data_IF_064945928450
#
_entry.id   IF_064945928450
#
_cell.length_a   1.000
_cell.length_b   1.000
_cell.length_c   1.000
_cell.angle_alpha   90.00
_cell.angle_beta   90.00
_cell.angle_gamma   90.00
#
_symmetry.space_group_name_H-M   'P 1'
#
loop_
_entity.id
_entity.type
_entity.pdbx_description
1 polymer ?
#
# COMPACT_ATOMS: atom_id res chain seq x y z
N UNK A 1 15.28 -10.94 -5.19
CA UNK A 1 14.19 -9.65 -5.39
C UNK A 1 14.78 -8.70 -6.26
N UNK A 2 13.38 -8.00 -7.26
CA UNK A 2 13.76 -7.37 -7.82
C UNK A 2 12.93 -5.76 -7.89
N UNK A 3 13.78 -5.17 -7.12
CA UNK A 3 12.53 -3.70 -6.33
C UNK A 3 12.15 -3.47 -7.68
N UNK A 4 10.73 -2.57 -7.49
CA UNK A 4 10.05 -2.20 -8.56
C UNK A 4 9.16 -1.58 -7.36
N UNK A 5 9.22 0.51 -8.48
CA UNK A 5 8.26 1.46 -8.01
C UNK A 5 7.54 1.79 -9.36
N UNK A 6 6.29 1.79 -9.52
CA UNK A 6 5.53 1.67 -10.45
C UNK A 6 4.01 2.90 -10.50
N UNK A 7 3.63 3.31 -11.31
CA UNK A 7 2.44 3.97 -11.56
C UNK A 7 1.62 3.46 -12.35
N UNK A 8 -0.16 3.71 -12.09
CA UNK A 8 -1.07 3.27 -13.20
C UNK A 8 -0.94 4.94 -14.26
N UNK A 9 -0.67 4.50 -15.54
CA UNK A 9 -0.54 5.29 -16.06
C UNK A 9 -2.03 6.19 -16.41
N UNK A 10 -3.10 5.59 -16.19
CA UNK A 10 -4.30 5.99 -16.62
C UNK A 10 -5.08 6.31 -15.32
N UNK A 11 -5.91 6.90 -15.04
CA UNK A 11 -6.57 6.58 -13.71
C UNK A 11 -7.41 5.67 -13.77
N UNK A 12 -7.55 4.42 -12.90
CA UNK A 12 -8.32 3.30 -12.64
C UNK A 12 -9.80 3.28 -12.15
N UNK A 13 -10.71 2.80 -12.64
CA UNK A 13 -12.05 2.62 -12.44
C UNK A 13 -12.35 1.78 -10.99
N UNK A 14 -12.96 1.96 -10.38
CA UNK A 14 -13.52 0.83 -9.25
C UNK A 14 -13.41 -0.30 -9.47
N UNK A 15 -13.93 -1.21 -10.32
CA UNK A 15 -13.94 -2.24 -10.84
C UNK A 15 -12.81 -2.98 -11.17
N UNK A 16 -11.26 -1.95 -12.07
CA UNK A 16 -10.09 -2.28 -12.26
C UNK A 16 -9.62 -2.72 -11.26
N UNK A 17 -9.46 -1.41 -10.34
CA UNK A 17 -9.07 -1.03 -8.75
C UNK A 17 -9.37 -2.68 -8.24
N UNK A 18 -10.33 -3.13 -8.18
CA UNK A 18 -10.98 -3.91 -7.12
C UNK A 18 -9.75 -5.27 -7.85
N UNK A 19 -9.81 -5.47 -9.37
CA UNK A 19 -8.87 -6.82 -10.00
C UNK A 19 -7.43 -6.52 -9.64
N UNK A 20 -6.73 -4.98 -9.50
CA UNK A 20 -5.60 -4.81 -8.86
C UNK A 20 -5.17 -5.59 -7.89
N UNK A 21 -6.09 -5.38 -6.92
CA UNK A 21 -6.14 -5.49 -5.67
C UNK A 21 -6.43 -6.83 -5.22
N UNK A 22 -7.33 -7.85 -6.50
CA UNK A 22 -6.84 -9.26 -5.73
C UNK A 22 -5.97 -9.76 -6.56
N UNK A 23 -5.47 -9.39 -7.36
CA UNK A 23 -4.16 -9.99 -8.37
C UNK A 23 -3.22 -9.60 -7.25
N UNK A 24 -2.33 -8.78 -6.64
CA UNK A 24 -1.82 -8.49 -6.08
C UNK A 24 -1.96 -9.10 -4.56
N UNK A 25 -3.09 -9.56 -3.74
CA UNK A 25 -3.19 -9.59 -2.57
C UNK A 25 -2.82 -11.09 -1.94
N UNK A 26 -2.61 -11.92 -0.64
CA UNK A 26 -2.39 -12.90 -0.75
C UNK A 26 -3.46 -13.07 0.95
N UNK A 27 -3.09 -14.34 1.04
CA UNK A 27 -3.82 -14.29 2.67
C UNK A 27 -3.20 -13.83 3.97
N UNK A 28 -2.26 -13.29 3.61
CA UNK A 28 -1.96 -12.43 4.57
C UNK A 28 -1.53 -11.36 3.70
N UNK A 29 -2.26 -10.53 3.30
CA UNK A 29 -2.71 -9.21 3.05
C UNK A 29 -3.45 -8.25 3.68
N UNK A 30 -3.01 -7.59 3.94
CA UNK A 30 -3.76 -6.39 5.09
C UNK A 30 -3.84 -4.94 3.84
N UNK A 31 -4.67 -3.90 4.72
CA UNK A 31 -5.56 -2.92 4.10
C UNK A 31 -5.81 -1.48 5.11
N UNK A 32 -5.51 -0.56 4.66
CA UNK A 32 -6.27 0.61 5.11
C UNK A 32 -6.42 1.72 4.63
N UNK A 33 -7.93 1.63 4.72
CA UNK A 33 -8.69 2.37 4.07
C UNK A 33 -9.03 3.72 4.63
N UNK A 34 -9.32 4.70 3.73
CA UNK A 34 -9.64 6.56 4.35
C UNK A 34 -10.93 6.78 3.54
N UNK A 35 -11.53 7.44 4.23
CA UNK A 35 -12.62 8.51 3.64
C UNK A 35 -12.44 9.78 4.74
N UNK A 36 -13.01 10.53 4.70
CA UNK A 36 -12.92 12.44 5.06
C UNK A 36 -13.04 12.22 6.16
N UNK A 37 -14.44 11.50 6.99
CA UNK A 37 -14.71 11.49 8.55
C UNK A 37 -14.03 10.26 9.19
N UNK A 38 -13.16 9.89 8.73
CA UNK A 38 -12.98 8.01 9.02
C UNK A 38 -11.99 7.10 8.78
N UNK A 39 -11.46 6.04 9.41
CA UNK A 39 -10.55 5.13 8.64
C UNK A 39 -10.65 4.01 9.19
N UNK A 40 -10.90 3.29 8.33
CA UNK A 40 -10.94 1.65 8.90
C UNK A 40 -9.85 1.18 9.68
N UNK A 41 -8.74 1.60 10.01
CA UNK A 41 -7.80 0.72 10.68
C UNK A 41 -7.16 -0.19 9.88
N UNK A 42 -5.74 -1.55 10.34
CA UNK A 42 -5.81 -2.08 9.23
C UNK A 42 -6.60 -3.43 9.26
N UNK A 43 -6.92 -3.69 8.54
CA UNK A 43 -8.15 -4.90 8.41
C UNK A 43 -7.59 -6.03 7.31
N UNK A 44 -8.05 -6.95 7.42
CA UNK A 44 -8.04 -8.19 6.59
C UNK A 44 -8.58 -8.28 5.46
N UNK A 45 -9.80 -7.95 5.45
CA UNK A 45 -11.43 -7.77 4.55
C UNK A 45 -10.60 -6.80 3.13
N UNK A 46 -10.81 -7.37 2.35
CA UNK A 46 -10.28 -6.96 0.97
C UNK A 46 -11.92 -5.71 1.21
N UNK A 47 -11.17 -4.42 0.40
CA UNK A 47 -12.58 -3.33 -0.12
C UNK A 47 -13.09 -4.34 -1.12
N UNK A 48 -14.73 -4.00 -0.90
CA UNK A 48 -15.57 -4.07 -1.97
C UNK A 48 -16.14 -3.10 -2.53
N UNK A 49 -16.74 -3.25 -3.59
CA UNK A 49 -17.78 -1.92 -4.29
C UNK A 49 -18.31 -1.05 -3.65
N UNK A 50 -19.02 -1.41 -2.12
CA UNK A 50 -19.61 -0.57 -0.99
C UNK A 50 -18.94 0.12 -0.31
N UNK A 51 -17.51 0.18 -0.18
CA UNK A 51 -16.34 0.95 0.43
C UNK A 51 -16.21 1.98 -0.58
N UNK A 52 -16.31 2.18 -1.63
CA UNK A 52 -16.25 3.59 -2.57
C UNK A 52 -17.73 4.39 -2.49
N UNK A 53 -17.37 5.73 -2.43
CA UNK A 53 -15.88 6.32 -2.49
C UNK A 53 -14.73 6.38 -1.56
N UNK A 54 -14.26 5.56 -1.19
CA UNK A 54 -12.99 6.05 -0.33
C UNK A 54 -12.11 6.64 -0.84
N UNK A 55 -11.52 7.90 -0.32
CA UNK A 55 -10.77 8.63 -0.79
C UNK A 55 -8.98 8.22 -1.35
N UNK A 56 -8.75 7.56 0.16
CA UNK A 56 -7.47 6.94 0.04
C UNK A 56 -7.86 5.32 0.29
N UNK A 57 -6.42 4.65 -0.06
CA UNK A 57 -6.36 3.10 0.14
C UNK A 57 -5.25 2.68 -0.13
N UNK A 58 -4.60 1.27 0.63
CA UNK A 58 -3.63 0.36 1.28
C UNK A 58 -3.69 -0.70 1.07
N UNK A 59 -3.56 -1.38 0.49
CA UNK A 59 -2.51 -2.90 0.76
C UNK A 59 -1.32 -2.61 0.99
N UNK A 60 -1.27 -4.42 2.18
CA UNK A 60 0.19 -4.33 2.06
C UNK A 60 0.18 -5.83 2.56
N UNK A 61 1.16 -6.24 1.90
CA UNK A 61 1.50 -7.44 2.37
C UNK A 61 3.58 -7.91 2.28
N UNK A 62 3.52 -9.00 2.63
CA UNK A 62 5.41 -9.24 2.75
C UNK A 62 6.17 -8.90 1.54
N UNK A 63 5.19 -9.06 0.31
CA UNK A 63 5.90 -8.64 -0.90
C UNK A 63 5.33 -7.41 -1.60
N UNK A 64 5.11 -6.58 -1.22
CA UNK A 64 4.46 -5.03 -1.79
C UNK A 64 3.38 -4.53 -1.15
N UNK A 65 3.53 -3.00 -1.40
CA UNK A 65 2.62 -2.08 -0.88
C UNK A 65 2.10 -1.32 -2.39
N UNK A 66 0.33 -1.45 -2.59
CA UNK A 66 0.15 -0.86 -3.56
C UNK A 66 -1.01 0.31 -2.60
N UNK A 67 -0.80 1.08 -3.05
CA UNK A 67 -1.61 2.59 -2.80
C UNK A 67 -2.84 3.03 -3.63
N UNK A 68 -3.64 3.38 -3.59
CA UNK A 68 -4.41 4.25 -4.07
C UNK A 68 -4.96 5.53 -3.90
N UNK A 69 -5.28 6.41 -4.59
CA UNK A 69 -6.08 8.07 -4.37
C UNK A 69 -7.35 8.30 -5.01
N UNK A 70 -8.31 8.91 -4.86
CA UNK A 70 -9.48 9.11 -5.51
C UNK A 70 -8.74 9.99 -6.07
N UNK A 71 -9.56 10.03 -7.67
CA UNK A 71 -9.14 11.53 -8.00
C UNK A 71 -10.30 12.33 -8.35
N UNK A 72 -11.35 11.87 -9.25
CA UNK A 72 -12.91 12.19 -9.71
C UNK A 72 -13.86 11.28 -10.35
N UNK A 73 -15.23 10.91 -10.35
CA UNK A 73 -15.83 10.00 -10.67
C UNK A 73 -16.03 8.91 -11.06
N UNK A 74 -15.19 8.20 -9.91
CA UNK A 74 -15.23 7.24 -9.12
C UNK A 74 -13.59 6.84 -10.14
N UNK A 75 -12.99 7.41 -10.26
CA UNK A 75 -11.31 7.18 -10.83
C UNK A 75 -10.34 7.12 -9.84
N UNK A 76 -9.39 6.35 -9.58
CA UNK A 76 -8.33 5.96 -8.99
C UNK A 76 -7.24 6.10 -9.67
N UNK A 77 -6.29 7.21 -8.99
CA UNK A 77 -4.49 6.62 -9.32
C UNK A 77 -3.97 5.82 -8.86
N UNK A 78 -3.10 4.88 -8.87
CA UNK A 78 -2.66 3.30 -8.34
C UNK A 78 -1.05 3.70 -8.23
N UNK A 79 -0.54 3.26 -7.58
CA UNK A 79 1.22 3.22 -6.86
C UNK A 79 1.25 2.63 -6.18
N UNK A 80 2.25 1.26 -6.80
CA UNK A 80 2.76 -0.05 -6.23
C UNK A 80 4.44 0.27 -5.89
N UNK A 81 4.48 -0.52 -4.89
CA UNK A 81 5.90 -0.68 -4.44
C UNK A 81 6.61 -2.26 -4.23
N UNK A 82 7.36 -3.04 -4.86
CA UNK A 82 6.93 -4.15 -5.04
C UNK A 82 8.52 -5.24 -5.09
N UNK A 83 8.29 -6.21 -4.33
CA UNK A 83 9.62 -7.03 -4.74
C UNK A 83 9.90 -8.01 -5.70
N UNK A 84 8.67 -7.44 -6.85
CA UNK A 84 8.48 -9.08 -7.65
C UNK A 84 8.72 -8.65 -8.92
N UNK A 85 9.69 -7.41 -9.30
CA UNK A 85 9.95 -6.66 -10.76
C UNK A 85 8.89 -6.14 -11.51
N UNK A 86 8.80 -6.64 -12.62
CA UNK A 86 7.90 -5.01 -12.92
C UNK A 86 6.33 -6.27 -13.60
N UNK A 87 5.29 -5.26 -12.76
CA UNK A 87 3.91 -5.52 -13.06
C UNK A 87 3.40 -5.24 -14.51
N UNK A 88 2.56 -5.79 -15.43
CA UNK A 88 1.90 -5.57 -16.52
C UNK A 88 0.65 -4.13 -16.59
N UNK A 89 0.21 -3.97 -15.11
CA UNK A 89 -0.85 -2.70 -14.88
C UNK A 89 0.00 -1.45 -14.61
N UNK A 90 1.25 -1.68 -14.40
CA UNK A 90 2.08 -0.43 -13.54
C UNK A 90 3.21 0.08 -14.68
N UNK A 91 3.48 1.42 -14.92
CA UNK A 91 4.87 1.80 -15.63
C UNK A 91 5.64 2.20 -14.92
N UNK A 92 7.19 1.46 -14.77
CA UNK A 92 8.00 1.75 -14.17
C UNK A 92 8.55 3.04 -13.81
N UNK A 93 8.40 3.64 -12.12
CA UNK A 93 9.33 4.89 -11.89
C UNK A 93 10.94 4.34 -11.82
N UNK A 94 11.61 5.39 -12.40
CA UNK A 94 12.99 5.26 -12.32
C UNK A 94 13.35 4.19 -12.88
N UNK A 95 14.93 3.54 -12.99
CA UNK A 95 15.55 2.49 -13.42
C UNK A 95 16.34 1.87 -12.54
N UNK A 96 17.03 2.50 -10.88
CA UNK A 96 17.72 2.13 -10.30
C UNK A 96 17.48 1.88 -8.87
N UNK A 97 16.60 0.47 -8.39
CA UNK A 97 15.79 1.03 -7.04
C UNK A 97 16.95 -0.28 -6.18
N UNK A 98 17.17 0.43 -5.04
CA UNK A 98 18.29 -0.32 -4.26
C UNK A 98 16.53 -0.47 -3.04
N UNK A 99 16.67 -1.96 -2.18
CA UNK A 99 15.92 -1.99 -1.40
C UNK A 99 16.61 -2.45 0.20
N UNK A 100 16.08 -1.31 1.52
CA UNK A 100 15.96 -1.88 2.68
C UNK A 100 15.27 -2.53 3.37
N UNK A 101 15.32 -3.28 4.31
CA UNK A 101 14.33 -3.64 5.57
C UNK A 101 14.42 -3.41 6.22
N UNK A 102 13.79 -2.61 6.93
CA UNK A 102 13.51 -2.11 8.85
C UNK A 102 12.86 -2.94 9.47
N UNK A 103 12.47 -3.61 10.77
CA UNK A 103 11.77 -3.52 11.66
C UNK A 103 10.74 -2.29 12.14
N UNK A 104 9.61 -2.81 11.78
CA UNK A 104 8.46 -1.34 12.40
C UNK A 104 7.23 -2.06 13.73
N UNK A 105 6.75 -1.10 14.03
CA UNK A 105 6.50 -1.39 15.19
C UNK A 105 4.99 -0.41 15.03
N UNK A 106 3.59 -1.54 15.49
CA UNK A 106 2.44 -0.64 15.74
C UNK A 106 2.56 -0.13 16.83
N UNK A 107 2.19 1.17 17.15
CA UNK A 107 1.62 1.31 19.07
C UNK A 107 0.41 0.60 19.41
N UNK A 108 0.65 0.48 20.57
CA UNK A 108 -0.05 -0.33 21.49
C UNK A 108 -1.30 0.69 21.78
N UNK A 109 -2.46 -0.47 22.05
CA UNK A 109 -4.14 0.39 21.85
C UNK A 109 -3.72 0.89 23.13
N UNK A 110 -3.19 0.93 24.13
CA UNK A 110 -3.21 1.73 25.38
C UNK A 110 -2.82 3.35 24.95
N UNK A 111 -1.75 3.43 24.20
CA UNK A 111 -1.18 4.47 23.48
C UNK A 111 -2.21 5.44 22.94
N UNK A 112 -1.72 6.81 23.90
CA UNK A 112 -2.72 7.69 23.43
C UNK A 112 -2.85 9.24 22.42
N UNK A 113 -1.53 8.63 21.52
CA UNK A 113 -1.08 9.41 20.47
C UNK A 113 -2.68 9.33 19.57
N UNK A 114 -3.01 8.77 19.52
CA UNK A 114 -4.55 8.72 18.25
C UNK A 114 -6.14 9.11 19.32
N UNK A 115 -6.94 10.35 19.07
CA UNK A 115 -7.67 11.01 19.92
C UNK A 115 -9.25 9.61 19.80
N UNK A 116 -9.20 8.79 18.62
CA UNK A 116 -9.86 7.93 18.60
C UNK A 116 -8.80 6.73 18.36
N UNK A 117 -8.78 5.87 19.22
CA UNK A 117 -7.77 4.87 18.50
C UNK A 117 -8.64 3.89 17.63
N UNK A 118 -7.92 2.90 16.73
CA UNK A 118 -8.43 2.24 16.08
C UNK A 118 -8.24 1.04 16.14
N UNK A 119 -8.83 -0.18 15.14
CA UNK A 119 -8.38 -1.95 15.27
C UNK A 119 -7.51 -2.04 14.70
N UNK A 120 -6.03 -3.03 15.19
CA UNK A 120 -5.04 -3.37 14.50
C UNK A 120 -5.08 -4.34 14.84
N UNK A 121 -4.79 -5.40 14.24
CA UNK A 121 -5.14 -7.07 14.16
C UNK A 121 -3.18 -7.05 14.57
N UNK A 122 -2.82 -8.38 15.39
CA UNK A 122 -1.78 -8.76 15.90
C UNK A 122 -1.07 -9.09 15.02
N UNK A 123 -0.37 -8.09 13.76
CA UNK A 123 0.38 -8.10 12.76
C UNK A 123 1.57 -7.55 12.62
N UNK A 124 2.96 -8.32 13.08
CA UNK A 124 4.02 -7.71 12.81
C UNK A 124 4.53 -7.12 11.24
N UNK A 125 4.56 -5.74 11.35
CA UNK A 125 4.94 -5.10 10.77
C UNK A 125 6.24 -5.02 10.41
N UNK A 126 6.85 -4.33 9.10
CA UNK A 126 8.24 -3.86 8.78
C UNK A 126 8.09 -2.71 7.59
N UNK A 127 8.92 -2.20 7.84
CA UNK A 127 9.32 -0.60 6.62
C UNK A 127 10.31 -1.55 5.45
N UNK A 128 10.23 -1.17 4.44
CA UNK A 128 10.62 -1.39 3.28
C UNK A 128 11.12 0.02 2.11
N UNK A 129 12.38 0.04 2.38
CA UNK A 129 12.95 1.62 2.32
C UNK A 129 13.34 1.27 0.73
N UNK A 130 12.52 2.65 -0.10
CA UNK A 130 13.14 2.38 -1.46
C UNK A 130 14.35 3.31 -1.81
N UNK A 131 15.26 2.93 -2.43
CA UNK A 131 16.54 3.63 -2.33
C UNK A 131 16.88 4.33 -3.86
N UNK A 132 17.11 5.53 -4.22
CA UNK A 132 17.78 5.48 -5.55
C UNK A 132 19.54 5.48 -5.04
N UNK A 133 20.19 3.84 -6.21
CA UNK A 133 21.23 3.63 -6.21
C UNK A 133 22.24 4.57 -6.65
N UNK A 134 21.95 5.81 -7.34
CA UNK A 134 22.84 6.74 -7.52
C UNK A 134 23.11 8.07 -6.60
N UNK A 135 22.09 8.33 -5.99
CA UNK A 135 22.25 9.26 -4.91
C UNK A 135 21.78 8.78 -3.43
N UNK A 136 21.60 7.71 -3.72
CA UNK A 136 21.53 7.08 -2.25
C UNK A 136 20.41 7.72 -1.37
N UNK A 137 19.41 8.04 -1.71
CA UNK A 137 18.11 8.96 -1.09
C UNK A 137 17.14 7.78 -1.04
N UNK A 138 16.61 7.82 0.06
CA UNK A 138 15.33 7.44 -0.06
C UNK A 138 13.76 8.09 -0.58
N UNK A 139 13.22 7.90 -1.54
CA UNK A 139 12.63 8.33 -2.06
C UNK A 139 11.01 7.91 -1.63
N UNK A 140 10.72 6.24 -1.70
CA UNK A 140 9.24 5.94 -0.92
C UNK A 140 9.94 4.97 -0.02
N UNK A 141 9.25 5.02 1.37
CA UNK A 141 9.18 3.77 2.19
C UNK A 141 7.77 2.77 2.15
N UNK A 142 7.86 1.72 1.88
CA UNK A 142 6.61 0.83 2.48
C UNK A 142 6.35 0.29 3.56
N UNK A 143 5.25 0.27 4.01
CA UNK A 143 4.72 -0.41 4.74
C UNK A 143 4.40 -2.24 4.16
N UNK A 144 4.92 -3.15 5.13
CA UNK A 144 4.86 -4.56 4.45
C UNK A 144 4.83 -5.20 6.02
N UNK A 145 4.93 -6.77 5.75
CA UNK A 145 4.71 -7.66 7.06
C UNK A 145 6.19 -8.28 6.63
N UNK A 146 6.50 -8.73 8.14
CA UNK A 146 7.33 -9.51 8.18
C UNK A 146 7.35 -10.87 7.45
N UNK A 147 8.83 -11.01 7.13
CA UNK A 147 8.84 -12.57 6.25
C UNK A 147 8.50 -14.12 7.54
#
# INVERSE_FOLDING_TARGET
MKPFVGFSEENLSVNKLLEIIELLSSLSSYYFLRWTDRVSGIIQEKPTAEDFPMLEGQMFNHDCELRWKYKSQNNYEAFLLSTKGEHPHFAPLGEDWLIEEHNAHIYPTTETRFPKGFQTPNVDVAQRYFRDKKTATVHFVALTTKR
#
